data_IF_009631091933
#
_entry.id   IF_009631091933
#
_cell.length_a   1.000
_cell.length_b   1.000
_cell.length_c   1.000
_cell.angle_alpha   90.00
_cell.angle_beta   90.00
_cell.angle_gamma   90.00
#
_symmetry.space_group_name_H-M   'P 1'
#
loop_
_entity.id
_entity.type
_entity.pdbx_description
1 polymer ?
#
# COMPACT_ATOMS: atom_id res chain seq x y z
N UNK A 1 -14.61 -4.60 -4.55
CA UNK A 1 -14.13 -3.42 -4.81
C UNK A 1 -12.89 -2.91 -5.40
N UNK A 2 -12.70 -1.85 -5.40
CA UNK A 2 -11.27 -1.37 -6.61
C UNK A 2 -10.11 -1.40 -5.73
N UNK A 3 -9.00 -1.40 -5.97
CA UNK A 3 -7.73 -1.74 -5.30
C UNK A 3 -6.66 -0.87 -5.88
N UNK A 4 -6.12 -0.12 -5.60
CA UNK A 4 -5.12 0.79 -6.22
C UNK A 4 -4.00 1.53 -5.30
N UNK A 5 -2.92 1.70 -6.25
CA UNK A 5 -1.95 2.20 -5.30
C UNK A 5 -1.43 3.34 -6.10
N UNK A 6 -1.50 4.41 -5.09
CA UNK A 6 -1.53 5.89 -5.44
C UNK A 6 -0.06 6.39 -4.83
N UNK A 7 0.89 7.00 -5.82
CA UNK A 7 1.82 7.79 -5.41
C UNK A 7 2.08 8.98 -5.56
N UNK A 8 2.05 9.34 -4.51
CA UNK A 8 2.18 11.30 -3.63
C UNK A 8 3.53 11.43 -4.04
N UNK A 9 4.54 10.87 -3.34
CA UNK A 9 6.16 11.11 -3.49
C UNK A 9 6.99 9.92 -3.39
N UNK A 10 7.92 10.43 -4.32
CA UNK A 10 9.17 9.44 -4.94
C UNK A 10 10.52 9.21 -4.76
N UNK A 11 10.68 10.58 -4.42
CA UNK A 11 12.19 10.87 -3.60
C UNK A 11 12.60 10.52 -2.99
N UNK A 12 14.00 10.14 -3.00
CA UNK A 12 14.81 9.86 -1.28
C UNK A 12 15.40 10.91 -0.95
N UNK A 13 15.36 11.27 0.15
CA UNK A 13 16.06 11.73 1.51
C UNK A 13 15.38 13.43 0.96
N UNK A 14 14.90 13.71 -0.06
CA UNK A 14 15.17 15.63 -0.37
C UNK A 14 13.87 15.61 -1.09
N UNK A 15 13.01 16.49 -1.06
CA UNK A 15 12.10 16.68 -2.35
C UNK A 15 13.05 17.34 -3.49
N UNK A 16 12.98 17.04 -5.02
CA UNK A 16 12.76 17.88 -5.69
C UNK A 16 11.91 18.34 -6.82
N UNK A 17 11.93 18.99 -7.91
CA UNK A 17 11.55 19.68 -8.70
C UNK A 17 10.12 18.97 -9.13
N UNK A 18 10.30 17.46 -9.45
CA UNK A 18 9.75 16.48 -9.72
C UNK A 18 9.37 15.02 -8.78
N UNK A 19 9.94 15.30 -8.05
CA UNK A 19 9.45 14.19 -6.77
C UNK A 19 9.21 14.61 -5.75
N UNK A 20 8.57 14.86 -4.94
CA UNK A 20 7.89 15.01 -3.46
C UNK A 20 8.75 13.47 -2.63
N UNK A 21 8.99 14.35 -1.39
CA UNK A 21 9.91 12.63 -0.65
C UNK A 21 8.40 11.42 -0.12
N UNK A 22 8.68 10.69 0.49
CA UNK A 22 8.40 9.40 0.31
C UNK A 22 6.32 9.30 0.91
N UNK A 23 5.75 9.24 0.32
CA UNK A 23 4.32 8.95 0.55
C UNK A 23 3.36 8.48 -0.29
N UNK A 24 3.09 7.18 -0.04
CA UNK A 24 2.38 6.05 -0.94
C UNK A 24 0.75 6.23 -0.34
N UNK A 25 -0.19 5.95 -1.29
CA UNK A 25 -1.64 5.96 -0.63
C UNK A 25 -1.83 4.46 -1.84
N UNK A 26 -2.81 3.87 -0.67
CA UNK A 26 -3.37 2.19 -0.98
C UNK A 26 -5.06 3.27 -1.00
N UNK A 27 -5.69 2.76 -2.01
CA UNK A 27 -7.15 2.74 -2.07
C UNK A 27 -7.73 1.72 -2.36
N UNK A 28 -8.61 1.18 -0.96
CA UNK A 28 -9.61 -0.01 -1.25
C UNK A 28 -11.03 0.85 -1.15
N UNK A 29 -11.35 0.83 -2.23
CA UNK A 29 -13.06 1.03 -2.99
C UNK A 29 -12.86 2.53 -1.61
N UNK A 30 -13.82 2.81 -0.93
CA UNK A 30 -13.68 4.33 0.07
C UNK A 30 -12.43 4.53 0.92
N UNK A 31 -12.05 3.34 1.68
CA UNK A 31 -10.93 3.57 2.34
C UNK A 31 -9.84 4.13 1.83
N UNK A 32 -8.72 4.59 2.24
CA UNK A 32 -7.87 5.50 2.27
C UNK A 32 -6.72 5.49 3.33
N UNK A 33 -5.41 4.57 2.80
CA UNK A 33 -4.56 4.18 3.60
C UNK A 33 -3.17 4.58 3.86
N UNK A 34 -2.74 5.63 4.32
CA UNK A 34 -1.10 6.31 3.63
C UNK A 34 -0.13 5.86 4.30
N UNK A 35 1.12 5.58 3.64
CA UNK A 35 1.87 4.82 3.87
C UNK A 35 2.89 5.84 3.74
N UNK A 36 3.58 6.46 5.13
CA UNK A 36 4.47 7.24 4.90
C UNK A 36 3.71 8.90 4.71
N UNK A 37 5.01 9.55 5.17
CA UNK A 37 3.96 11.64 5.41
C UNK A 37 5.39 12.25 5.48
N UNK A 38 6.05 12.12 4.33
CA UNK A 38 7.14 13.29 3.54
C UNK A 38 6.54 14.51 3.58
N UNK A 39 7.64 15.54 3.69
CA UNK A 39 7.61 16.64 3.27
C UNK A 39 6.64 17.09 2.37
N UNK A 40 5.46 17.78 2.55
CA UNK A 40 4.82 18.24 1.72
C UNK A 40 3.62 17.33 0.90
N UNK A 41 3.34 16.50 1.88
CA UNK A 41 1.87 14.87 1.52
C UNK A 41 0.90 15.25 1.35
N UNK A 42 0.51 16.70 2.43
CA UNK A 42 -0.88 17.25 2.15
C UNK A 42 -1.02 18.01 0.98
N UNK A 43 0.33 18.61 0.39
CA UNK A 43 -0.19 19.41 -0.55
C UNK A 43 0.08 18.62 -1.79
N UNK A 44 0.54 17.22 -1.85
CA UNK A 44 0.20 16.47 -3.05
C UNK A 44 -0.61 16.04 -2.92
N UNK A 45 -1.63 15.34 -2.03
CA UNK A 45 -2.94 15.09 -1.47
C UNK A 45 -3.70 15.90 -2.54
N UNK A 46 -3.19 17.47 -2.09
CA UNK A 46 -4.60 18.34 -2.80
C UNK A 46 -4.21 18.60 -3.90
N UNK A 47 -2.93 18.20 -4.90
CA UNK A 47 -2.89 18.02 -6.10
C UNK A 47 -3.20 17.05 -6.73
N UNK A 48 -3.29 15.50 -6.39
CA UNK A 48 -4.05 14.29 -7.13
C UNK A 48 -5.55 14.58 -7.26
N UNK A 49 -5.30 13.46 -7.34
CA UNK A 49 -7.04 13.04 -8.05
C UNK A 49 -7.83 12.71 -7.04
N UNK A 50 -6.83 12.40 -5.72
CA UNK A 50 -7.68 11.69 -4.96
C UNK A 50 -8.07 13.09 -4.33
N UNK A 51 -7.25 14.07 -3.85
CA UNK A 51 -7.61 15.12 -2.46
C UNK A 51 -7.15 15.14 -1.66
N UNK A 52 -7.51 16.05 -0.52
CA UNK A 52 -7.26 16.06 0.53
C UNK A 52 -8.61 15.22 1.15
N UNK A 53 -8.58 13.88 1.08
CA UNK A 53 -9.99 13.16 2.09
C UNK A 53 -9.90 12.98 3.26
N UNK A 54 -10.42 12.42 3.97
CA UNK A 54 -10.36 11.94 5.39
C UNK A 54 -10.06 11.14 5.53
N UNK A 55 -8.74 10.83 5.69
CA UNK A 55 -7.70 9.79 6.09
C UNK A 55 -7.78 9.82 7.47
N UNK A 56 -8.26 8.13 7.68
CA UNK A 56 -7.95 8.10 9.03
C UNK A 56 -7.21 7.17 9.78
N UNK A 57 -5.89 6.92 8.59
CA UNK A 57 -4.88 5.93 9.03
C UNK A 57 -3.95 5.97 8.13
N UNK A 58 -2.64 6.67 8.84
CA UNK A 58 -1.30 6.39 8.53
C UNK A 58 -0.25 5.31 9.16
N UNK A 59 0.59 5.00 7.95
CA UNK A 59 1.37 3.92 8.56
C UNK A 59 2.86 4.40 8.72
N UNK A 60 3.92 5.08 9.07
CA UNK A 60 4.98 5.00 9.21
C UNK A 60 5.96 3.82 9.59
N UNK A 61 6.61 3.63 8.16
CA UNK A 61 7.91 2.96 8.41
C UNK A 61 8.68 3.10 9.05
N UNK A 62 9.38 3.86 9.15
CA UNK A 62 10.56 4.69 10.05
C UNK A 62 10.20 6.24 10.22
N UNK A 63 11.26 6.76 11.35
CA UNK A 63 11.47 8.08 11.40
C UNK A 63 12.16 9.07 10.63
N UNK A 64 12.95 8.83 9.56
CA UNK A 64 13.72 9.43 9.17
C UNK A 64 12.81 10.81 8.44
N UNK A 65 13.66 11.94 8.65
CA UNK A 65 12.96 13.17 8.05
C UNK A 65 11.77 13.14 6.65
N UNK A 66 12.57 12.52 5.67
CA UNK A 66 11.29 12.28 4.96
C UNK A 66 10.45 11.70 4.32
N UNK A 67 10.33 11.11 5.76
CA UNK A 67 9.13 9.68 5.78
C UNK A 67 8.16 10.18 6.79
N UNK A 68 8.39 11.44 7.18
CA UNK A 68 7.31 12.02 8.43
C UNK A 68 7.21 13.15 8.74
N UNK A 69 8.55 14.27 7.94
CA UNK A 69 8.08 15.42 8.30
C UNK A 69 7.03 16.34 7.75
N UNK A 70 6.18 15.44 6.81
CA UNK A 70 4.81 16.07 6.32
C UNK A 70 3.61 16.07 7.53
N UNK A 71 4.05 15.02 8.52
CA UNK A 71 2.27 14.60 9.61
C UNK A 71 2.68 16.04 10.40
N UNK A 72 3.58 16.57 11.01
CA UNK A 72 2.81 18.21 11.59
C UNK A 72 1.98 19.08 10.82
N UNK A 73 2.38 19.13 9.78
CA UNK A 73 1.72 19.78 8.51
C UNK A 73 0.19 19.65 8.38
N UNK A 74 0.02 18.08 8.19
CA UNK A 74 -1.27 17.05 8.04
C UNK A 74 -2.07 17.42 9.07
N UNK A 75 -1.53 17.47 10.36
CA UNK A 75 -2.43 17.36 11.45
C UNK A 75 -2.59 18.51 11.98
N UNK A 76 -2.07 19.60 11.73
CA UNK A 76 -2.62 20.95 11.54
C UNK A 76 -3.82 21.51 10.63
N UNK A 77 -3.51 20.72 9.06
CA UNK A 77 -4.39 21.08 8.50
C UNK A 77 -5.43 20.49 8.40
N UNK A 78 -6.02 19.05 8.73
CA UNK A 78 -7.02 18.86 9.51
C UNK A 78 -7.83 19.20 10.26
N UNK A 79 -7.05 19.96 11.67
CA UNK A 79 -7.51 20.63 12.88
C UNK A 79 -8.44 22.15 12.16
N UNK A 80 -7.92 22.39 10.92
CA UNK A 80 -8.33 24.04 10.36
C UNK A 80 -9.53 23.90 9.21
N UNK A 81 -9.85 22.24 8.75
CA UNK A 81 -11.14 21.59 7.95
C UNK A 81 -11.75 21.18 9.47
N UNK A 82 -11.99 21.20 10.13
CA UNK A 82 -13.34 21.09 11.18
C UNK A 82 -13.32 19.42 11.28
N UNK A 83 -11.74 18.96 11.28
CA UNK A 83 -11.94 17.48 11.35
C UNK A 83 -12.22 16.61 12.72
N UNK A 84 -13.39 16.96 13.55
CA UNK A 84 -13.68 17.43 15.06
C UNK A 84 -14.28 15.87 15.41
N UNK A 85 -14.76 14.99 13.80
CA UNK A 85 -15.40 14.03 14.67
C UNK A 85 -15.03 12.69 13.86
N UNK A 86 -13.89 13.04 12.74
CA UNK A 86 -13.50 11.99 11.96
C UNK A 86 -12.05 11.62 13.34
N UNK A 87 -11.53 10.35 13.53
CA UNK A 87 -10.38 10.11 14.28
C UNK A 87 -9.14 9.77 13.52
N UNK A 88 -8.09 9.83 14.00
CA UNK A 88 -6.87 9.59 13.42
C UNK A 88 -6.29 8.17 13.71
N UNK A 89 -5.96 7.53 13.20
CA UNK A 89 -4.94 6.58 13.64
C UNK A 89 -3.65 6.53 13.01
N UNK A 90 -2.65 6.50 14.20
CA UNK A 90 -1.22 6.76 13.55
C UNK A 90 -0.70 5.32 13.67
N UNK A 91 -0.11 4.61 13.42
CA UNK A 91 1.20 3.14 13.44
C UNK A 91 2.69 3.11 12.82
N UNK A 92 3.22 2.50 13.14
CA UNK A 92 4.44 2.75 13.04
C UNK A 92 5.35 1.89 14.09
N UNK A 93 6.84 2.42 13.63
CA UNK A 93 7.36 0.82 14.64
C UNK A 93 7.39 1.63 15.87
N UNK A 94 8.73 0.67 17.03
CA UNK A 94 8.51 0.81 18.44
C UNK A 94 9.22 2.91 18.64
N UNK A 95 8.92 3.26 18.91
CA UNK A 95 9.66 4.83 19.16
C UNK A 95 8.39 5.68 18.87
N UNK A 96 7.45 5.56 18.12
CA UNK A 96 6.13 5.94 17.70
C UNK A 96 5.61 7.26 18.36
N UNK A 97 5.67 7.04 19.91
CA UNK A 97 4.64 7.85 20.74
C UNK A 97 5.80 8.89 21.11
N UNK A 98 6.63 8.41 21.44
CA UNK A 98 8.12 9.29 21.82
C UNK A 98 8.19 10.29 21.11
N UNK A 99 8.19 10.20 19.65
CA UNK A 99 8.02 10.67 17.97
C UNK A 99 7.07 11.95 18.10
N UNK A 100 5.77 11.34 18.65
CA UNK A 100 4.66 12.30 18.95
C UNK A 100 4.76 13.41 20.23
N UNK A 101 5.41 13.07 21.34
CA UNK A 101 5.48 14.03 22.39
C UNK A 101 6.71 14.93 22.53
N UNK A 102 7.39 14.49 21.14
CA UNK A 102 8.40 15.34 21.02
C UNK A 102 7.55 16.39 19.86
N UNK A 103 7.10 16.14 19.29
CA UNK A 103 6.26 16.55 17.96
C UNK A 103 5.04 18.11 18.38
N UNK A 104 4.78 17.37 20.20
CA UNK A 104 3.54 18.23 20.59
C UNK A 104 4.00 19.79 20.35
N UNK A 105 4.78 20.06 20.93
CA UNK A 105 4.87 21.67 21.31
C UNK A 105 5.01 22.34 19.95
N UNK A 106 5.09 21.53 18.48
CA UNK A 106 4.96 22.17 17.15
C UNK A 106 3.40 22.03 17.00
N UNK A 107 2.52 20.73 17.20
CA UNK A 107 1.58 20.74 16.20
C UNK A 107 0.55 21.29 17.17
N UNK A 108 0.51 21.01 18.32
CA UNK A 108 -0.85 22.03 19.62
C UNK A 108 -1.46 20.80 19.88
N UNK A 109 -2.79 21.18 20.43
CA UNK A 109 -3.67 20.33 20.90
C UNK A 109 -4.77 20.26 20.06
N UNK A 110 -4.94 19.09 19.33
CA UNK A 110 -5.89 18.45 18.29
C UNK A 110 -7.21 18.77 18.43
N UNK A 111 -8.43 19.09 17.55
CA UNK A 111 -9.38 18.93 18.22
C UNK A 111 -10.67 17.69 17.96
N UNK A 112 -9.31 16.74 17.48
CA UNK A 112 -10.13 15.49 16.67
C UNK A 112 -8.99 14.14 17.85
N UNK A 113 -9.59 13.16 17.85
CA UNK A 113 -9.08 11.71 18.67
C UNK A 113 -7.53 11.22 17.97
N UNK A 114 -6.29 11.68 17.86
CA UNK A 114 -5.28 10.78 17.74
C UNK A 114 -5.09 9.19 18.29
N UNK A 115 -5.00 8.26 18.06
CA UNK A 115 -4.50 6.60 18.16
C UNK A 115 -3.64 7.04 17.96
N UNK A 116 -2.07 6.74 18.78
CA UNK A 116 -0.47 5.92 18.43
C UNK A 116 -0.81 4.38 18.67
N UNK A 117 -0.44 3.51 17.30
CA UNK A 117 -0.14 2.22 17.82
C UNK A 117 1.44 1.98 17.04
N UNK A 118 2.09 1.75 18.26
CA UNK A 118 3.75 0.76 17.96
C UNK A 118 3.92 -0.32 17.36
N UNK A 119 4.04 -0.90 16.10
CA UNK A 119 4.01 -2.11 15.61
C UNK A 119 5.33 -2.51 15.86
N UNK A 120 5.51 -4.24 16.42
CA UNK A 120 6.50 -4.88 15.77
C UNK A 120 6.54 -6.02 14.79
N UNK A 121 7.43 -6.01 13.99
CA UNK A 121 7.28 -7.01 12.78
C UNK A 121 6.83 -8.69 13.61
N UNK A 122 5.44 -8.99 12.65
CA UNK A 122 4.66 -9.94 13.02
C UNK A 122 3.52 -9.67 13.29
N UNK A 123 3.06 -8.08 13.79
CA UNK A 123 2.01 -7.68 14.00
C UNK A 123 1.07 -7.56 13.07
N UNK A 124 -0.47 -8.23 12.91
CA UNK A 124 -1.70 -7.93 11.98
C UNK A 124 -2.58 -6.40 12.79
N UNK A 125 -2.52 -5.71 11.52
CA UNK A 125 -4.08 -4.82 12.08
C UNK A 125 -4.86 -5.12 11.07
N UNK A 126 -6.08 -5.70 12.05
CA UNK A 126 -7.13 -6.50 11.06
C UNK A 126 -8.11 -5.45 10.75
N UNK A 127 -8.40 -5.66 9.79
CA UNK A 127 -9.80 -4.48 8.89
C UNK A 127 -10.83 -5.38 8.68
N UNK A 128 -11.39 -6.26 9.20
CA UNK A 128 -12.24 -7.42 8.99
C UNK A 128 -12.50 -7.78 7.46
N UNK A 129 -12.39 -7.21 6.17
CA UNK A 129 -12.21 -8.00 4.83
C UNK A 129 -10.54 -8.17 4.38
N UNK A 130 -9.86 -7.50 4.92
CA UNK A 130 -8.23 -7.28 4.88
C UNK A 130 -7.68 -7.31 5.90
N UNK A 131 -6.07 -7.50 6.19
CA UNK A 131 -5.07 -7.31 7.08
C UNK A 131 -4.23 -6.35 6.24
N UNK A 132 -3.68 -5.50 7.75
CA UNK A 132 -2.47 -5.13 7.66
C UNK A 132 -1.00 -5.81 8.56
N UNK A 133 -0.12 -6.39 7.91
CA UNK A 133 0.92 -7.15 8.50
C UNK A 133 2.23 -6.16 8.49
N UNK A 134 3.10 -6.33 9.57
CA UNK A 134 3.91 -5.31 9.94
C UNK A 134 5.28 -6.18 9.43
N UNK A 135 5.77 -6.12 9.19
CA UNK A 135 7.32 -7.00 8.57
C UNK A 135 8.44 -6.33 9.07
N UNK A 136 9.79 -6.76 9.16
CA UNK A 136 10.77 -6.45 9.32
C UNK A 136 11.95 -5.78 8.16
N UNK A 137 12.19 -4.33 8.28
CA UNK A 137 13.27 -3.59 7.29
C UNK A 137 14.52 -3.86 7.62
N UNK A 138 15.40 -4.08 6.91
CA UNK A 138 16.71 -4.02 7.66
C UNK A 138 17.31 -2.42 7.07
N UNK A 139 17.46 -1.70 7.75
CA UNK A 139 17.43 -0.44 7.75
C UNK A 139 18.20 0.70 9.07
N UNK A 140 19.59 0.25 9.16
CA UNK A 140 20.27 1.18 10.00
C UNK A 140 19.82 1.49 11.03
N UNK A 141 18.04 1.54 11.22
CA UNK A 141 17.12 2.43 12.15
C UNK A 141 16.23 1.16 12.74
N UNK A 142 15.22 1.33 13.41
CA UNK A 142 14.01 0.23 13.85
C UNK A 142 13.01 0.75 12.36
N UNK A 143 12.45 0.20 11.47
CA UNK A 143 12.00 0.14 10.53
C UNK A 143 11.20 -0.71 10.46
N UNK A 144 10.08 -0.81 9.63
CA UNK A 144 9.25 -1.74 9.19
C UNK A 144 8.51 -1.45 7.72
N UNK A 145 8.73 -2.47 6.98
CA UNK A 145 7.29 -2.83 5.82
C UNK A 145 5.99 -3.22 6.28
N UNK A 146 5.40 -2.96 5.42
CA UNK A 146 3.80 -3.63 5.35
C UNK A 146 3.14 -4.10 4.25
N UNK A 147 2.47 -4.82 4.44
CA UNK A 147 1.91 -6.02 3.64
C UNK A 147 0.36 -5.74 3.75
N UNK A 148 -0.21 -5.29 2.27
CA UNK A 148 -1.89 -5.43 2.78
C UNK A 148 -2.29 -6.34 2.09
N UNK A 149 -3.20 -7.39 2.79
CA UNK A 149 -3.63 -8.63 2.36
C UNK A 149 -5.21 -8.80 2.48
N UNK A 150 -5.99 -9.62 1.43
CA UNK A 150 -6.95 -9.75 1.23
C UNK A 150 -6.79 -11.27 1.43
N UNK A 151 -8.25 -11.48 2.26
CA UNK A 151 -7.99 -13.22 2.88
C UNK A 151 -8.43 -13.89 1.34
N UNK A 152 -8.51 -15.02 0.78
CA UNK A 152 -9.06 -15.87 -0.05
C UNK A 152 -10.72 -15.79 -0.11
N UNK A 153 -10.81 -15.74 -1.44
CA UNK A 153 -12.27 -15.64 -1.90
C UNK A 153 -12.86 -17.28 -2.40
N UNK A 154 -13.76 -17.17 -2.26
CA UNK A 154 -15.05 -18.50 -2.57
C UNK A 154 -14.53 -18.27 -4.06
N UNK A 155 -14.26 -20.11 -4.34
CA UNK A 155 -14.21 -20.61 -5.83
C UNK A 155 -15.22 -19.92 -6.82
N UNK A 156 -15.30 -20.24 -8.12
CA UNK A 156 -16.33 -19.81 -8.99
C UNK A 156 -17.52 -20.58 -8.79
N UNK A 157 -18.55 -20.42 -8.86
CA UNK A 157 -19.65 -20.97 -8.47
C UNK A 157 -20.18 -21.24 -9.94
N UNK A 158 -20.31 -22.89 -9.67
CA UNK A 158 -20.80 -23.54 -11.40
C UNK A 158 -22.43 -23.61 -11.38
N UNK A 159 -23.14 -22.77 -12.42
CA UNK A 159 -24.29 -22.93 -12.26
C UNK A 159 -24.59 -24.27 -13.60
N UNK A 160 -24.16 -24.36 -13.88
CA UNK A 160 -24.67 -25.85 -14.81
C UNK A 160 -24.53 -27.36 -13.52
N UNK A 161 -23.76 -27.07 -12.57
CA UNK A 161 -23.85 -28.79 -11.53
C UNK A 161 -24.87 -28.16 -10.64
N UNK A 162 -24.85 -27.13 -10.42
CA UNK A 162 -25.93 -26.37 -9.43
C UNK A 162 -27.42 -26.95 -9.80
N UNK A 163 -27.76 -26.55 -11.06
CA UNK A 163 -28.91 -27.10 -11.69
C UNK A 163 -28.85 -28.46 -11.90
N UNK A 164 -27.84 -28.99 -12.72
CA UNK A 164 -28.13 -30.92 -12.34
C UNK A 164 -28.06 -31.02 -10.96
N UNK A 165 -28.06 -30.49 -10.33
CA UNK A 165 -28.21 -31.36 -8.35
C UNK A 165 -29.25 -30.66 -7.69
N UNK A 166 -30.54 -29.67 -8.74
CA UNK A 166 -31.73 -29.22 -8.56
C UNK A 166 -31.76 -27.61 -7.70
N UNK A 167 -30.27 -27.40 -7.64
CA UNK A 167 -30.22 -25.97 -6.48
C UNK A 167 -31.12 -25.58 -7.08
N UNK A 168 -32.05 -24.48 -6.42
CA UNK A 168 -33.25 -23.35 -7.52
C UNK A 168 -31.87 -21.99 -6.98
N UNK A 169 -32.34 -21.42 -7.81
CA UNK A 169 -31.99 -20.29 -8.27
C UNK A 169 -32.51 -19.03 -7.27
N UNK A 170 -31.26 -18.38 -6.84
CA UNK A 170 -31.81 -17.32 -5.89
C UNK A 170 -31.00 -17.55 -4.66
N UNK A 171 -31.89 -17.03 -2.95
CA UNK A 171 -31.34 -17.28 -2.42
C UNK A 171 -30.40 -18.44 -1.76
N UNK A 172 -31.06 -19.85 -2.11
CA UNK A 172 -30.36 -21.20 -2.12
C UNK A 172 -28.66 -21.16 -2.08
N UNK A 173 -28.32 -20.40 -3.79
CA UNK A 173 -27.33 -20.56 -4.38
C UNK A 173 -26.35 -18.96 -3.84
N UNK A 174 -26.95 -18.53 -3.37
CA UNK A 174 -26.24 -17.15 -2.34
C UNK A 174 -26.14 -18.04 -0.58
N UNK A 175 -26.49 -18.96 -0.45
CA UNK A 175 -26.14 -19.28 0.49
C UNK A 175 -25.22 -20.07 0.96
N UNK A 176 -24.83 -21.04 -0.53
CA UNK A 176 -23.68 -21.77 -0.82
C UNK A 176 -22.61 -21.07 -1.35
N UNK A 177 -22.83 -19.82 -1.88
CA UNK A 177 -21.85 -19.04 -2.57
C UNK A 177 -20.88 -17.99 -0.90
N UNK A 178 -21.70 -18.00 -0.20
CA UNK A 178 -21.66 -17.84 1.51
C UNK A 178 -20.71 -18.76 2.47
N UNK A 179 -20.85 -19.97 1.74
CA UNK A 179 -20.16 -21.16 2.70
C UNK A 179 -21.57 -22.02 3.00
N UNK A 180 -22.53 -22.09 3.08
CA UNK A 180 -23.42 -22.36 4.18
C UNK A 180 -23.99 -23.68 3.18
N UNK A 181 -24.36 -25.07 3.81
CA UNK A 181 -25.23 -25.79 3.50
C UNK A 181 -26.13 -25.73 3.10
N UNK A 182 -26.90 -25.82 1.89
CA UNK A 182 -28.39 -26.12 1.27
C UNK A 182 -29.22 -27.50 1.69
N UNK A 183 -30.04 -27.61 1.70
CA UNK A 183 -31.05 -29.17 2.35
C UNK A 183 -32.24 -28.56 0.85
N UNK A 184 -31.97 -29.48 -0.15
CA UNK A 184 -33.13 -29.74 -0.89
C UNK A 184 -34.97 -30.25 -0.44
N UNK A 185 -35.85 -29.82 -1.30
CA UNK A 185 -36.87 -30.48 -0.64
C UNK A 185 -36.95 -32.03 -0.63
N UNK A 186 -35.66 -32.96 -1.74
CA UNK A 186 -35.73 -34.60 -1.26
C UNK A 186 -35.28 -34.45 -0.43
N UNK A 187 -34.27 -33.72 0.28
CA UNK A 187 -33.98 -34.39 2.07
C UNK A 187 -32.44 -34.30 1.65
N UNK A 188 -31.79 -34.03 0.25
CA UNK A 188 -30.20 -34.16 -0.21
C UNK A 188 -30.21 -32.72 0.61
N UNK A 189 -28.38 -32.88 1.23
CA UNK A 189 -28.16 -31.52 1.18
C UNK A 189 -26.54 -31.74 0.19
N UNK A 190 -26.86 -30.27 -0.30
CA UNK A 190 -25.54 -29.72 -1.22
C UNK A 190 -25.16 -28.86 -0.22
N UNK A 191 -23.62 -29.30 -0.70
CA UNK A 191 -22.68 -28.40 0.24
C UNK A 191 -21.90 -27.28 -1.30
N UNK A 192 -21.39 -26.42 -0.66
CA UNK A 192 -20.34 -25.40 -0.88
C UNK A 192 -19.30 -26.08 -2.06
N UNK A 193 -18.86 -26.80 -1.79
CA UNK A 193 -17.43 -27.79 -2.54
C UNK A 193 -18.26 -28.44 -3.33
N UNK A 194 -19.57 -28.48 -3.46
CA UNK A 194 -20.40 -29.40 -4.68
C UNK A 194 -20.41 -28.47 -6.10
N UNK A 195 -20.60 -26.98 -5.57
CA UNK A 195 -20.84 -25.78 -6.43
C UNK A 195 -19.94 -24.83 -6.93
N UNK A 196 -18.97 -25.12 -5.95
CA UNK A 196 -17.89 -23.95 -6.51
C UNK A 196 -16.42 -24.73 -6.60
N UNK A 197 -15.92 -24.02 -7.15
CA UNK A 197 -14.52 -24.62 -7.50
C UNK A 197 -13.31 -24.08 -6.77
N UNK A 198 -12.27 -24.62 -7.00
CA UNK A 198 -10.88 -24.08 -6.22
C UNK A 198 -11.12 -22.41 -5.71
N UNK A 199 -11.03 -22.36 -4.12
CA UNK A 199 -10.32 -20.61 -3.40
C UNK A 199 -9.45 -19.97 -4.32
N UNK A 200 -9.90 -18.99 -4.66
CA UNK A 200 -9.29 -18.18 -5.21
C UNK A 200 -8.49 -16.91 -4.56
N UNK A 201 -7.06 -16.75 -4.61
CA UNK A 201 -6.42 -15.84 -3.85
C UNK A 201 -7.44 -13.81 -3.85
N UNK A 202 -7.11 -13.81 -2.53
CA UNK A 202 -7.10 -12.07 -2.31
C UNK A 202 -5.58 -11.58 -2.90
N UNK A 203 -5.80 -10.26 -3.23
CA UNK A 203 -4.78 -9.65 -3.62
C UNK A 203 -3.77 -8.97 -2.46
N UNK A 204 -3.16 -8.68 -2.85
CA UNK A 204 -1.88 -7.91 -2.14
C UNK A 204 -0.71 -7.46 -2.34
N UNK A 205 -0.54 -6.05 -1.60
CA UNK A 205 0.31 -5.41 -1.89
C UNK A 205 1.25 -4.99 -0.71
N UNK A 206 2.46 -5.35 -1.35
CA UNK A 206 3.34 -4.87 -0.11
C UNK A 206 3.82 -3.48 -0.49
N UNK A 207 4.59 -2.82 0.47
CA UNK A 207 5.55 -1.89 0.64
C UNK A 207 6.61 -2.02 1.75
N UNK A 208 7.82 -1.76 1.09
CA UNK A 208 9.09 -2.19 1.96
C UNK A 208 9.86 -1.26 2.94
N UNK A 209 8.70 0.17 2.51
CA UNK A 209 9.68 1.25 3.06
C UNK A 209 11.36 1.57 2.79
N UNK A 210 11.96 1.99 3.84
CA UNK A 210 13.99 2.04 2.94
C UNK A 210 14.12 0.62 3.65
N UNK A 211 15.40 -0.42 2.87
CA UNK A 211 15.51 -1.32 3.35
C UNK A 211 17.10 -1.56 2.58
N UNK A 212 17.36 -2.38 2.42
CA UNK A 212 18.41 -3.26 2.20
C UNK A 212 17.87 -4.62 1.67
N UNK A 213 18.38 -5.34 0.75
CA UNK A 213 17.78 -6.89 0.49
C UNK A 213 17.90 -7.64 1.45
N UNK A 214 16.65 -7.98 1.89
CA UNK A 214 16.13 -8.50 2.80
C UNK A 214 15.97 -9.91 3.08
N UNK A 215 15.85 -11.06 3.53
CA UNK A 215 14.53 -12.63 3.60
C UNK A 215 13.28 -11.89 4.07
N UNK A 216 13.34 -11.61 5.02
CA UNK A 216 11.99 -10.53 5.57
C UNK A 216 11.30 -9.77 4.63
N UNK A 217 11.72 -8.86 3.84
CA UNK A 217 10.99 -8.34 2.29
C UNK A 217 10.54 -9.43 1.24
N UNK A 218 11.72 -10.35 0.94
CA UNK A 218 10.96 -11.68 -0.04
C UNK A 218 10.19 -12.05 0.98
N UNK A 219 9.92 -12.95 2.22
CA UNK A 219 8.93 -13.89 2.63
C UNK A 219 7.58 -12.92 2.39
N UNK A 220 7.49 -11.03 3.00
CA UNK A 220 6.25 -10.74 3.03
C UNK A 220 5.43 -10.74 1.76
N UNK A 221 6.39 -9.66 0.84
CA UNK A 221 6.21 -10.09 -0.81
C UNK A 221 5.93 -11.32 -1.62
N UNK A 222 5.81 -12.55 -0.66
CA UNK A 222 5.65 -13.99 -1.40
C UNK A 222 4.60 -13.95 -2.34
N UNK A 223 4.00 -14.14 -3.93
CA UNK A 223 3.18 -14.07 -4.34
C UNK A 223 2.18 -12.81 -4.80
N UNK A 224 2.89 -11.55 -3.87
CA UNK A 224 2.30 -10.31 -4.33
C UNK A 224 1.97 -9.89 -5.91
N UNK A 225 0.67 -9.33 -5.27
CA UNK A 225 0.42 -8.08 -6.92
C UNK A 225 1.24 -7.31 -6.90
N UNK A 226 1.41 -6.67 -5.98
CA UNK A 226 2.70 -5.46 -6.44
C UNK A 226 3.29 -5.43 -4.90
N UNK A 227 4.69 -4.68 -5.30
CA UNK A 227 5.82 -5.15 -4.12
C UNK A 227 6.33 -3.39 -4.79
N UNK A 228 6.09 -2.44 -3.76
CA UNK A 228 6.41 -1.23 -3.56
C UNK A 228 7.79 -1.59 -3.22
N UNK A 229 9.10 -1.15 -3.76
CA UNK A 229 10.64 -0.78 -2.81
C UNK A 229 11.18 0.11 -3.48
N UNK A 230 11.91 0.16 -2.17
CA UNK A 230 12.91 1.58 -2.79
C UNK A 230 13.61 0.90 -3.32
N UNK A 231 14.98 1.80 -4.25
CA UNK A 231 15.78 1.92 -5.03
C UNK A 231 16.23 2.96 -5.00
N UNK A 232 16.87 3.42 -3.72
CA UNK A 232 17.59 4.60 -3.84
C UNK A 232 18.91 5.00 -5.10
N UNK A 233 19.93 3.63 -5.42
CA UNK A 233 20.82 3.74 -5.88
C UNK A 233 20.99 2.69 -7.34
N UNK A 234 21.67 3.42 -8.17
CA UNK A 234 21.88 1.81 -9.26
C UNK A 234 23.58 0.84 -8.94
N UNK A 235 23.34 0.27 -9.52
CA UNK A 235 24.47 -1.27 -9.00
C UNK A 235 25.78 -0.46 -9.32
N UNK A 236 25.98 0.71 -9.39
CA UNK A 236 27.60 0.75 -9.55
C UNK A 236 27.68 1.67 -8.21
N UNK A 237 26.82 1.96 -7.58
CA UNK A 237 27.07 2.16 -6.14
C UNK A 237 26.74 1.47 -5.38
N UNK A 238 26.77 0.09 -5.54
CA UNK A 238 26.16 -0.66 -4.66
C UNK A 238 27.07 -1.05 -2.78
N UNK A 239 28.17 -0.21 -3.12
CA UNK A 239 28.90 -0.54 -1.81
C UNK A 239 28.31 0.71 -0.76
N UNK A 240 28.09 1.88 -1.51
CA UNK A 240 27.35 2.80 -0.71
C UNK A 240 25.85 2.39 -0.04
N UNK A 241 25.02 1.72 -1.37
CA UNK A 241 23.86 1.63 -1.29
C UNK A 241 23.45 0.21 0.50
N UNK A 242 24.95 -0.51 0.41
CA UNK A 242 24.80 -1.45 1.55
C UNK A 242 25.57 -0.55 2.75
N UNK A 243 26.40 0.47 2.75
CA UNK A 243 26.83 1.53 3.85
C UNK A 243 25.81 2.23 4.34
N UNK A 244 24.71 2.55 3.35
CA UNK A 244 23.63 3.35 4.34
C UNK A 244 22.09 2.45 4.12
N UNK A 245 22.42 1.16 4.20
CA UNK A 245 21.16 0.47 4.23
C UNK A 245 19.99 0.55 3.68
N UNK A 246 20.33 0.50 2.32
CA UNK A 246 19.57 0.78 0.81
C UNK A 246 19.70 -0.46 -0.17
N UNK A 247 18.81 -0.16 -1.17
CA UNK A 247 18.90 -0.99 -2.12
C UNK A 247 19.38 -0.48 -3.31
N UNK A 248 19.91 -1.27 -4.41
CA UNK A 248 20.10 -0.70 -5.52
C UNK A 248 18.62 -0.85 -6.75
N UNK A 249 18.71 -0.51 -7.80
CA UNK A 249 17.43 -1.22 -8.81
C UNK A 249 17.66 -2.90 -8.97
N UNK A 250 18.83 -2.78 -9.34
CA UNK A 250 18.90 -4.61 -9.50
C UNK A 250 18.94 -5.48 -8.25
N UNK A 251 18.75 -5.25 -7.00
CA UNK A 251 18.92 -5.71 -5.98
C UNK A 251 17.28 -5.68 -5.54
N UNK A 252 16.75 -4.82 -5.65
CA UNK A 252 15.32 -4.72 -6.10
C UNK A 252 14.35 -5.49 -6.53
N UNK A 253 14.82 -5.38 -7.40
CA UNK A 253 14.46 -6.53 -8.94
C UNK A 253 14.72 -8.03 -8.34
N UNK A 254 15.97 -8.50 -8.16
CA UNK A 254 15.99 -9.59 -7.52
C UNK A 254 14.91 -9.74 -6.18
N UNK A 255 15.13 -9.24 -5.58
CA UNK A 255 14.25 -9.55 -4.49
C UNK A 255 12.88 -9.35 -5.15
N UNK A 256 12.22 -8.85 -6.06
CA UNK A 256 11.06 -9.30 -6.52
C UNK A 256 10.85 -10.74 -7.27
N UNK A 257 12.04 -10.84 -7.96
CA UNK A 257 12.60 -12.28 -8.70
C UNK A 257 12.22 -13.54 -7.28
N UNK A 258 12.71 -13.02 -6.39
CA UNK A 258 12.73 -14.44 -5.33
C UNK A 258 11.34 -14.57 -5.07
N UNK A 259 10.68 -13.35 -5.09
CA UNK A 259 9.74 -13.30 -3.56
C UNK A 259 8.07 -13.69 -5.32
N UNK A 260 8.64 -13.72 -6.53
CA UNK A 260 7.48 -14.45 -7.55
C UNK A 260 6.85 -13.15 -7.46
N UNK A 261 6.45 -11.61 -7.50
CA UNK A 261 5.89 -10.60 -7.42
C UNK A 261 5.27 -10.50 -8.95
N UNK A 262 4.39 -10.02 -9.32
CA UNK A 262 3.60 -9.78 -10.28
C UNK A 262 3.74 -8.39 -10.93
N UNK A 263 4.03 -7.34 -10.10
CA UNK A 263 4.68 -6.32 -10.22
C UNK A 263 5.52 -5.57 -9.00
N UNK A 264 6.89 -5.15 -9.87
CA UNK A 264 7.68 -4.36 -9.01
C UNK A 264 7.25 -3.07 -9.07
N UNK A 265 6.86 -1.99 -8.33
CA UNK A 265 7.10 -0.93 -8.58
C UNK A 265 8.30 0.04 -7.61
N UNK A 266 9.70 0.65 -8.34
CA UNK A 266 10.66 1.39 -7.70
C UNK A 266 10.00 2.58 -7.21
N UNK A 267 10.40 2.84 -6.16
CA UNK A 267 10.47 4.15 -5.37
C UNK A 267 11.36 4.92 -4.83
N UNK A 268 11.38 5.50 -4.08
CA UNK A 268 12.79 6.34 -3.02
C UNK A 268 13.89 6.49 -4.08
N UNK A 269 13.72 7.32 -5.02
CA UNK A 269 14.48 7.49 -6.21
C UNK A 269 15.48 8.85 -5.82
N UNK A 270 16.84 8.69 -5.77
CA UNK A 270 17.82 9.59 -5.31
C UNK A 270 17.69 10.68 -6.50
N UNK A 271 17.64 11.71 -6.27
CA UNK A 271 18.00 13.13 -7.35
C UNK A 271 19.09 12.87 -7.95
N UNK A 272 20.08 11.91 -7.64
CA UNK A 272 20.95 11.85 -9.01
C UNK A 272 20.74 11.27 -9.93
N UNK A 273 19.73 10.41 -9.96
CA UNK A 273 19.03 9.55 -10.96
C UNK A 273 18.01 10.08 -11.81
N UNK A 274 17.68 9.51 -13.16
CA UNK A 274 16.57 9.40 -13.45
C UNK A 274 16.07 8.44 -13.32
N UNK A 275 14.74 8.16 -13.49
CA UNK A 275 13.82 7.05 -13.49
C UNK A 275 14.20 5.86 -14.90
N UNK A 276 14.42 5.96 -15.67
CA UNK A 276 14.98 5.30 -16.56
C UNK A 276 16.05 4.37 -16.43
N UNK A 277 16.69 5.24 -16.07
CA UNK A 277 17.94 4.49 -15.45
C UNK A 277 17.91 3.40 -14.52
N UNK A 278 16.91 3.51 -13.84
CA UNK A 278 16.65 2.70 -12.55
C UNK A 278 15.81 1.70 -12.82
N UNK A 279 15.00 1.55 -14.33
CA UNK A 279 13.65 1.14 -14.98
C UNK A 279 14.86 -0.02 -15.58
N UNK A 280 15.91 0.22 -16.48
CA UNK A 280 16.46 -0.36 -17.22
C UNK A 280 17.28 -1.22 -16.39
N UNK A 281 17.79 -1.13 -15.62
CA UNK A 281 18.92 -2.02 -14.76
C UNK A 281 17.39 -3.04 -13.92
N UNK A 282 17.18 -2.53 -13.48
CA UNK A 282 15.60 -3.62 -12.67
C UNK A 282 15.46 -4.56 -13.77
N UNK A 283 14.72 -4.00 -15.27
CA UNK A 283 14.22 -4.81 -15.93
C UNK A 283 15.22 -5.83 -16.67
N UNK A 284 16.81 -5.50 -16.68
CA UNK A 284 17.59 -6.34 -16.45
C UNK A 284 17.41 -8.31 -16.02
N UNK A 285 16.94 -7.86 -14.59
CA UNK A 285 16.64 -8.98 -13.76
C UNK A 285 14.94 -9.22 -13.57
N UNK A 286 14.23 -8.30 -13.35
CA UNK A 286 12.88 -8.56 -13.12
C UNK A 286 12.04 -7.85 -14.14
N UNK A 287 11.81 -8.42 -15.58
CA UNK A 287 10.91 -7.55 -16.58
C UNK A 287 9.46 -6.89 -16.44
N UNK A 288 9.04 -7.16 -15.58
CA UNK A 288 7.69 -6.35 -14.59
C UNK A 288 7.93 -5.62 -13.88
N UNK A 289 8.59 -4.70 -14.28
CA UNK A 289 9.31 -3.40 -13.17
C UNK A 289 8.61 -2.03 -13.99
N UNK A 290 8.39 -0.95 -12.88
CA UNK A 290 7.87 0.05 -13.06
C UNK A 290 8.60 1.09 -12.56
N UNK A 291 8.84 2.39 -12.67
CA UNK A 291 9.58 3.51 -12.01
C UNK A 291 8.60 4.43 -11.63
N UNK A 292 7.32 4.52 -11.19
CA UNK A 292 6.26 5.71 -10.88
C UNK A 292 6.87 6.90 -10.96
N UNK A 293 5.84 7.91 -11.07
CA UNK A 293 6.21 9.53 -10.85
C UNK A 293 5.00 10.01 -9.89
N UNK A 294 5.23 11.00 -9.21
CA UNK A 294 4.44 11.32 -8.43
C UNK A 294 3.30 11.39 -9.18
N UNK A 295 2.09 10.67 -8.47
CA UNK A 295 0.55 10.92 -9.22
C UNK A 295 0.20 9.73 -9.95
N UNK A 296 1.21 8.92 -10.35
CA UNK A 296 1.06 7.76 -10.79
C UNK A 296 0.26 6.54 -10.27
N UNK A 297 -0.84 5.96 -10.95
CA UNK A 297 -1.14 4.72 -9.71
C UNK A 297 -1.38 3.52 -10.67
N UNK A 298 -1.12 2.88 -9.72
CA UNK A 298 -1.21 1.59 -9.95
C UNK A 298 -2.58 0.97 -9.61
N UNK A 299 -2.92 0.13 -10.73
CA UNK A 299 -4.37 -0.32 -10.42
C UNK A 299 -4.12 -1.76 -10.46
N UNK A 300 -4.73 -2.31 -9.56
CA UNK A 300 -4.78 -3.80 -9.10
C UNK A 300 -5.89 -4.90 -8.99
N UNK A 301 -5.68 -5.25 -10.22
CA UNK A 301 -7.31 -6.16 -10.72
C UNK A 301 -7.33 -7.39 -9.54
N UNK A 302 -7.92 -8.16 -9.43
CA UNK A 302 -8.05 -9.44 -9.45
C UNK A 302 -6.84 -10.40 -10.17
N UNK A 303 -6.54 -11.24 -9.90
CA UNK A 303 -5.51 -12.31 -10.78
C UNK A 303 -6.21 -12.63 -11.64
N UNK A 304 -7.40 -12.79 -11.72
CA UNK A 304 -8.28 -13.78 -12.90
C UNK A 304 -9.09 -12.44 -13.59
N UNK A 305 -8.88 -11.42 -13.87
CA UNK A 305 -9.31 -9.99 -14.71
C UNK A 305 -7.75 -9.05 -14.89
N UNK A 306 -6.74 -9.65 -14.62
CA UNK A 306 -5.58 -8.95 -15.18
C UNK A 306 -4.12 -8.69 -14.50
N UNK A 307 -2.96 -8.50 -14.87
CA UNK A 307 -2.27 -7.91 -14.14
C UNK A 307 -2.34 -6.15 -13.91
N UNK A 308 -1.78 -6.44 -12.49
CA UNK A 308 -1.44 -4.96 -12.24
C UNK A 308 -0.99 -3.88 -12.98
N UNK A 309 -1.31 -2.58 -13.29
CA UNK A 309 -1.01 -2.04 -14.53
C UNK A 309 -0.37 -0.75 -13.94
N UNK A 310 0.07 0.08 -14.48
CA UNK A 310 0.33 1.66 -14.06
C UNK A 310 0.27 2.46 -15.35
N UNK A 311 -0.78 3.59 -14.55
CA UNK A 311 -1.42 4.41 -15.49
C UNK A 311 -0.80 5.51 -15.12
N UNK A 312 -0.54 6.57 -15.60
CA UNK A 312 -0.30 7.82 -15.67
C UNK A 312 -0.94 8.79 -15.49
N UNK A 313 -0.93 9.55 -14.38
CA UNK A 313 -2.58 10.38 -14.38
C UNK A 313 -1.87 11.86 -13.94
N UNK A 314 -0.57 12.25 -13.69
CA UNK A 314 -0.04 13.56 -13.59
C UNK A 314 -1.04 14.27 -12.74
N UNK A 315 -0.40 15.48 -12.42
CA UNK A 315 -1.01 16.10 -11.24
C UNK A 315 -2.14 16.72 -11.57
N UNK A 316 -3.12 16.99 -10.87
CA UNK A 316 -4.54 17.69 -11.34
C UNK A 316 -4.46 19.33 -11.05
N UNK A 317 -4.97 19.89 -12.40
CA UNK A 317 -4.69 21.39 -12.74
C UNK A 317 -5.71 21.98 -11.40
N UNK A 318 -4.97 23.01 -10.72
CA UNK A 318 -5.53 23.32 -9.22
C UNK A 318 -6.83 23.73 -10.07
N UNK A 319 -7.98 23.49 -8.68
CA UNK A 319 -8.96 24.07 -9.09
C UNK A 319 -8.91 25.67 -8.74
N UNK A 320 -9.58 26.76 -9.44
CA UNK A 320 -9.58 28.06 -9.18
C UNK A 320 -10.48 28.28 -8.32
N UNK A 321 -9.49 29.00 -7.38
CA UNK A 321 -9.86 29.45 -5.50
C UNK A 321 -11.91 30.14 -6.35
N UNK A 322 -12.66 29.68 -5.82
CA UNK A 322 -13.95 30.04 -5.93
C UNK A 322 -13.59 31.87 -5.09
N UNK A 323 -14.10 32.77 -5.63
CA UNK A 323 -14.16 33.83 -5.46
C UNK A 323 -14.88 33.94 -3.67
N UNK A 324 -14.42 34.05 -2.98
CA UNK A 324 -15.01 34.16 -1.57
C UNK A 324 -15.98 35.40 -2.00
N UNK A 325 -17.76 34.96 -1.99
CA UNK A 325 -18.14 36.27 -2.05
C UNK A 325 -18.66 36.46 -0.47
#
# INVERSE_FOLDING_TARGET
VDLDVVFLGTSAAAPTAQRAPAAVLVRRGGERLLFDCGEGTQRQLQRSAVGLPDLEEIFLTHFHADHFLGLPGMLRTFSLRGREETPLTVYGPRGLRELFNQLRPLVGRQPYSISLVELEPGETVAHGEYAIDAFAADHGVTAIGYALVEPERPGRFDVAVADGLGVPAGPARGRLQAGEDVELPDGRTVTPADVLGEPRAGRRIVISGDTAPSPAVVQAAHGADVLVHEASFLADEADRARETSHSTAAEAAEVARLAQVRLLALTHVSPRYFGPELAEEARAVFPDTVVPRDFDVIEVPFAERGAPELVERGARPPRPMIPSE
#
